data_IF_227378592924
#
_entry.id   IF_227378592924
#
_cell.length_a   1.000
_cell.length_b   1.000
_cell.length_c   1.000
_cell.angle_alpha   90.00
_cell.angle_beta   90.00
_cell.angle_gamma   90.00
#
_symmetry.space_group_name_H-M   'P 1'
#
loop_
_entity.id
_entity.type
_entity.pdbx_description
1 polymer ?
#
# COMPACT_ATOMS: atom_id res chain seq x y z
N UNK A 1 6.24 35.32 -5.53
CA UNK A 1 5.91 34.39 -4.64
C UNK A 1 6.70 33.31 -4.50
N UNK A 2 7.48 32.67 -3.22
CA UNK A 2 8.26 31.59 -2.87
C UNK A 2 7.70 30.50 -3.21
N UNK A 3 7.74 29.51 -3.85
CA UNK A 3 6.71 28.42 -3.72
C UNK A 3 7.33 27.50 -2.62
N UNK A 4 6.40 27.11 -1.50
CA UNK A 4 6.71 27.05 -0.20
C UNK A 4 7.19 25.30 -0.87
N UNK A 5 8.30 25.18 -0.30
CA UNK A 5 8.97 23.45 -0.87
C UNK A 5 8.17 23.14 0.68
N UNK A 6 6.96 22.39 0.20
CA UNK A 6 6.02 21.19 1.29
C UNK A 6 6.60 20.28 1.60
N UNK A 7 7.29 19.99 3.08
CA UNK A 7 8.19 19.09 3.32
C UNK A 7 7.68 17.55 2.39
N UNK A 8 9.01 17.61 1.73
CA UNK A 8 9.01 15.71 0.98
C UNK A 8 8.81 15.12 1.92
N UNK A 9 7.35 14.64 2.34
CA UNK A 9 7.20 13.15 3.13
C UNK A 9 7.90 12.06 2.49
N UNK A 10 8.30 10.97 3.46
CA UNK A 10 9.04 9.53 2.57
C UNK A 10 8.10 8.77 3.01
N UNK A 11 7.43 7.61 2.38
CA UNK A 11 6.78 6.72 1.82
C UNK A 11 7.79 6.03 1.83
N UNK A 12 7.89 4.30 2.98
CA UNK A 12 7.92 3.21 2.32
C UNK A 12 6.61 2.59 2.13
N UNK A 13 6.68 1.95 0.49
CA UNK A 13 5.81 1.03 0.39
C UNK A 13 6.48 0.08 0.50
N UNK A 14 6.19 -1.19 1.54
CA UNK A 14 6.76 -2.55 1.88
C UNK A 14 5.95 -3.46 1.43
N UNK A 15 6.32 -4.15 0.17
CA UNK A 15 5.83 -5.35 -0.30
C UNK A 15 4.77 -6.07 -0.14
N UNK A 16 3.76 -6.24 -1.13
CA UNK A 16 3.13 -7.09 -1.90
C UNK A 16 3.59 -8.43 -1.28
N UNK A 17 2.41 -8.63 -0.38
CA UNK A 17 2.45 -10.43 0.13
C UNK A 17 0.61 -10.62 -0.60
N UNK A 18 1.04 -11.71 -1.58
CA UNK A 18 0.04 -12.65 -2.06
C UNK A 18 -0.08 -13.37 -1.32
N UNK A 19 -1.30 -13.23 -0.73
CA UNK A 19 -1.79 -14.91 0.55
C UNK A 19 -2.21 -16.29 -0.86
N UNK A 20 -1.29 -17.01 -0.43
CA UNK A 20 -1.17 -18.42 -1.22
C UNK A 20 -2.29 -18.72 -1.26
N UNK A 21 -2.56 -19.48 -2.57
CA UNK A 21 -3.83 -20.16 -2.87
C UNK A 21 -4.01 -21.46 -2.41
N UNK A 22 -4.81 -21.92 -1.23
CA UNK A 22 -5.23 -23.08 -0.57
C UNK A 22 -5.75 -23.89 -2.18
N UNK A 23 -5.11 -25.33 -2.42
CA UNK A 23 -5.75 -25.93 -3.51
C UNK A 23 -7.40 -26.67 -3.26
N UNK A 24 -8.34 -26.31 -3.73
CA UNK A 24 -9.55 -26.93 -3.66
C UNK A 24 -10.46 -26.31 -4.54
N UNK A 25 -10.59 -26.86 -5.16
CA UNK A 25 -11.35 -26.82 -6.82
C UNK A 25 -12.75 -25.50 -6.18
N UNK A 26 -12.62 -24.54 -5.99
CA UNK A 26 -13.67 -23.00 -6.66
C UNK A 26 -12.90 -21.55 -6.64
N UNK A 27 -12.92 -20.88 -7.54
CA UNK A 27 -11.81 -19.54 -7.96
C UNK A 27 -12.58 -19.01 -6.43
N UNK A 28 -11.39 -19.23 -5.57
CA UNK A 28 -11.27 -18.07 -4.87
C UNK A 28 -10.43 -16.93 -4.92
N UNK A 29 -11.29 -15.48 -5.20
CA UNK A 29 -10.01 -14.64 -5.14
C UNK A 29 -9.13 -14.51 -4.35
N UNK A 30 -8.29 -14.66 -4.88
CA UNK A 30 -7.02 -14.25 -4.30
C UNK A 30 -6.82 -12.70 -3.87
N UNK A 31 -7.19 -12.18 -2.74
CA UNK A 31 -7.08 -11.18 -2.42
C UNK A 31 -6.07 -11.10 -1.48
N UNK A 32 -5.18 -10.21 -2.74
CA UNK A 32 -3.80 -9.35 -2.30
C UNK A 32 -4.17 -8.40 -1.48
N UNK A 33 -3.24 -7.76 -0.88
CA UNK A 33 -2.91 -6.67 0.31
C UNK A 33 -1.70 -6.11 0.07
N UNK A 34 -2.00 -4.74 0.57
CA UNK A 34 -1.10 -3.28 0.27
C UNK A 34 -0.91 -3.08 1.60
N UNK A 35 0.64 -3.10 1.91
CA UNK A 35 0.98 -2.53 3.54
C UNK A 35 1.89 -1.78 3.24
N UNK A 36 2.15 -0.72 3.92
CA UNK A 36 3.40 0.53 4.06
C UNK A 36 3.97 0.93 5.59
N UNK A 37 4.63 1.68 5.41
CA UNK A 37 4.95 2.47 6.59
C UNK A 37 5.15 4.27 6.13
N UNK A 38 4.97 5.22 6.41
CA UNK A 38 4.44 6.80 6.45
C UNK A 38 5.59 7.34 7.45
N UNK A 39 6.68 7.73 6.92
CA UNK A 39 7.23 8.25 7.75
C UNK A 39 7.70 9.49 7.26
N UNK A 40 8.39 10.67 8.15
CA UNK A 40 9.10 11.53 7.36
C UNK A 40 10.89 11.45 7.31
N UNK A 41 11.28 12.71 6.77
CA UNK A 41 12.37 12.58 6.20
C UNK A 41 13.56 12.57 7.03
N UNK A 42 13.44 12.42 8.80
CA UNK A 42 14.18 12.63 9.89
C UNK A 42 13.94 10.34 10.44
N UNK A 43 12.86 9.97 9.32
CA UNK A 43 12.35 8.32 9.84
C UNK A 43 11.57 7.97 10.77
N UNK A 44 11.07 9.89 11.48
CA UNK A 44 10.12 9.33 11.93
C UNK A 44 8.59 9.29 11.81
N UNK A 45 8.10 7.59 12.52
CA UNK A 45 6.63 7.67 11.77
C UNK A 45 5.82 8.24 12.43
N UNK A 46 4.45 8.71 11.27
CA UNK A 46 3.40 9.43 11.74
C UNK A 46 2.61 8.64 11.69
N UNK A 47 2.03 8.69 12.28
CA UNK A 47 0.34 8.05 13.17
C UNK A 47 -0.63 9.36 12.50
N UNK A 48 -2.04 8.85 12.50
CA UNK A 48 -2.75 9.38 12.26
C UNK A 48 -3.02 10.02 10.70
N UNK A 49 -1.95 9.37 9.79
CA UNK A 49 -2.00 10.14 8.17
C UNK A 49 -2.71 9.76 7.52
N UNK A 50 -4.60 10.43 7.29
CA UNK A 50 -4.66 9.98 6.03
C UNK A 50 -4.10 8.84 4.98
N UNK A 51 -4.16 8.08 4.69
CA UNK A 51 -3.74 6.99 3.50
C UNK A 51 -4.95 6.68 2.66
N UNK A 52 -5.18 6.84 1.33
CA UNK A 52 -6.38 6.34 0.18
C UNK A 52 -5.58 5.96 -0.75
N UNK A 53 -6.30 4.43 -0.86
CA UNK A 53 -6.26 3.61 -2.33
C UNK A 53 -7.18 3.95 -3.33
N UNK A 54 -6.39 4.43 -4.26
CA UNK A 54 -7.02 4.93 -5.71
C UNK A 54 -7.52 3.33 -6.80
N UNK A 55 -8.49 3.47 -7.75
CA UNK A 55 -7.97 2.89 -8.97
C UNK A 55 -7.25 3.31 -10.01
N UNK A 56 -7.29 2.71 -11.16
CA UNK A 56 -6.74 3.16 -11.95
C UNK A 56 -7.15 4.52 -12.84
N UNK A 57 -8.41 4.89 -12.33
CA UNK A 57 -9.42 5.63 -12.71
C UNK A 57 -9.01 6.62 -11.71
N UNK A 58 -8.44 6.50 -10.38
CA UNK A 58 -7.97 7.77 -9.70
C UNK A 58 -9.24 7.82 -8.81
N UNK A 59 -10.05 7.23 -8.66
CA UNK A 59 -11.34 6.89 -7.56
C UNK A 59 -10.62 6.03 -6.61
N UNK A 60 -11.11 6.68 -5.47
CA UNK A 60 -11.29 6.28 -3.80
C UNK A 60 -11.64 5.03 -3.71
N UNK A 61 -11.05 3.99 -3.85
CA UNK A 61 -11.55 2.72 -3.39
C UNK A 61 -12.14 2.53 -1.86
N UNK A 62 -10.31 2.64 -1.14
CA UNK A 62 -10.84 2.84 0.15
C UNK A 62 -9.72 3.63 0.91
N UNK A 63 -9.97 4.21 2.64
CA UNK A 63 -9.59 4.59 2.94
C UNK A 63 -8.91 4.70 4.34
N UNK A 64 -7.60 4.50 5.21
CA UNK A 64 -7.45 4.29 6.30
C UNK A 64 -6.40 5.25 6.95
N UNK A 65 -5.94 5.21 7.90
CA UNK A 65 -5.41 6.06 8.46
C UNK A 65 -4.27 5.04 8.94
N UNK A 66 -3.07 5.48 9.39
CA UNK A 66 -1.78 4.99 9.92
C UNK A 66 -1.61 5.13 11.49
N UNK A 67 -1.21 3.93 11.50
CA UNK A 67 -1.70 3.65 13.42
C UNK A 67 0.03 4.27 13.85
N UNK A 68 0.27 3.52 14.83
CA UNK A 68 1.11 4.59 15.90
C UNK A 68 2.42 4.66 15.22
N UNK A 69 2.91 3.21 14.54
CA UNK A 69 4.03 3.24 13.84
C UNK A 69 3.91 3.70 12.48
N UNK A 70 3.17 4.44 12.09
CA UNK A 70 2.89 4.75 11.21
C UNK A 70 2.76 3.87 9.94
N UNK A 71 2.07 2.35 10.63
CA UNK A 71 1.85 1.38 9.19
C UNK A 71 0.51 1.77 8.84
N UNK A 72 0.37 1.42 7.43
CA UNK A 72 -0.55 1.34 6.80
C UNK A 72 -0.88 -0.32 6.18
N UNK A 73 -2.27 -0.67 5.93
CA UNK A 73 -2.62 -1.70 5.56
C UNK A 73 -3.85 -1.98 4.77
N UNK A 74 -3.86 -2.16 3.53
CA UNK A 74 -5.07 -2.80 2.37
C UNK A 74 -5.33 -4.06 1.89
N UNK A 75 -6.06 -4.71 2.51
CA UNK A 75 -6.31 -6.08 2.19
C UNK A 75 -7.81 -6.18 0.92
N UNK A 76 -8.04 -7.15 0.58
CA UNK A 76 -8.99 -7.46 -0.53
C UNK A 76 -9.04 -7.22 -1.98
N UNK A 77 -7.50 -6.63 -2.12
CA UNK A 77 -7.74 -5.65 -3.48
C UNK A 77 -7.30 -7.22 -4.72
N UNK A 78 -7.96 -6.76 -5.55
CA UNK A 78 -7.64 -8.08 -6.79
C UNK A 78 -6.53 -7.38 -7.70
N UNK A 79 -5.85 -8.08 -8.37
CA UNK A 79 -4.98 -7.88 -9.28
C UNK A 79 -5.42 -6.35 -10.29
N UNK A 80 -4.52 -5.66 -10.54
CA UNK A 80 -4.49 -4.28 -10.94
C UNK A 80 -3.66 -3.11 -10.38
N UNK A 81 -3.71 -1.92 -11.27
CA UNK A 81 -2.57 -0.75 -10.88
C UNK A 81 -3.81 0.06 -10.28
N UNK A 82 -2.77 0.46 -9.15
CA UNK A 82 -3.60 1.16 -7.90
C UNK A 82 -2.73 2.63 -7.64
N UNK A 83 -3.37 3.92 -6.69
CA UNK A 83 -2.66 4.39 -6.51
C UNK A 83 -2.49 4.90 -5.26
N UNK A 84 -1.66 4.85 -4.18
CA UNK A 84 -1.07 4.68 -2.86
C UNK A 84 -1.13 6.51 -2.84
N UNK A 85 -2.53 7.20 -2.24
CA UNK A 85 -2.29 8.59 -2.01
C UNK A 85 -2.28 9.16 -0.69
N UNK A 86 -1.30 9.54 -0.04
CA UNK A 86 -0.82 9.51 1.32
C UNK A 86 -1.33 11.34 1.57
N UNK A 87 -2.22 11.68 2.50
CA UNK A 87 -2.58 12.84 2.80
C UNK A 87 -2.46 13.43 3.92
N UNK A 88 -0.61 13.78 4.41
CA UNK A 88 -0.17 14.34 5.29
C UNK A 88 -0.54 16.13 5.95
N UNK A 89 -1.96 16.59 5.06
CA UNK A 89 -2.18 17.83 5.10
C UNK A 89 -1.75 18.32 6.55
N UNK A 90 -2.17 17.29 7.51
CA UNK A 90 -1.83 17.70 9.19
C UNK A 90 -0.90 18.17 9.26
N UNK A 91 0.46 17.62 8.79
CA UNK A 91 1.71 17.50 9.51
C UNK A 91 2.75 18.94 8.54
N UNK A 92 1.74 20.07 7.90
CA UNK A 92 2.13 20.78 6.95
C UNK A 92 2.99 19.94 5.46
N UNK A 93 2.60 18.39 5.36
CA UNK A 93 3.31 17.67 4.17
C UNK A 93 2.84 17.58 3.11
N UNK A 94 3.75 17.48 2.29
CA UNK A 94 3.25 17.10 0.31
C UNK A 94 2.31 16.45 0.74
N UNK A 95 1.50 16.04 0.13
CA UNK A 95 0.80 15.35 -0.52
C UNK A 95 1.36 14.39 -1.37
N UNK A 96 0.73 12.85 -0.94
CA UNK A 96 2.31 11.68 -2.20
C UNK A 96 1.41 10.67 -2.90
N UNK A 97 1.40 10.72 -3.65
CA UNK A 97 0.89 9.65 -4.84
C UNK A 97 2.26 9.20 -5.06
N UNK A 98 1.54 7.18 -4.68
CA UNK A 98 2.68 6.28 -5.36
C UNK A 98 1.55 5.14 -6.07
N UNK A 99 2.28 5.03 -7.21
CA UNK A 99 1.38 3.59 -7.98
C UNK A 99 1.85 2.64 -7.76
N UNK A 100 1.04 1.66 -7.36
CA UNK A 100 1.59 0.25 -7.34
C UNK A 100 0.82 -0.50 -8.34
N UNK A 101 1.46 -1.57 -8.71
CA UNK A 101 0.71 -2.47 -9.62
C UNK A 101 0.98 -3.94 -8.03
N UNK A 102 -0.37 -4.33 -8.11
CA UNK A 102 -0.92 -5.12 -7.55
C UNK A 102 -0.73 -6.31 -8.52
N UNK A 103 0.14 -7.33 -8.56
CA UNK A 103 0.13 -8.68 -9.32
C UNK A 103 -0.13 -9.79 -8.35
N UNK A 104 -1.10 -10.62 -8.70
CA UNK A 104 -1.11 -11.90 -8.07
C UNK A 104 0.15 -12.97 -8.38
N UNK A 105 0.98 -12.53 -8.03
CA UNK A 105 2.11 -14.24 -7.80
C UNK A 105 1.32 -15.26 -7.58
N UNK A 106 1.13 -15.92 -8.79
CA UNK A 106 0.67 -17.10 -8.28
C UNK A 106 2.22 -18.16 -7.91
N UNK A 107 2.02 -17.73 -6.26
CA UNK A 107 3.20 -18.66 -5.97
C UNK A 107 2.61 -20.26 -5.77
N UNK A 108 3.57 -20.37 -7.50
CA UNK A 108 3.60 -22.12 -7.40
C UNK A 108 4.64 -22.35 -6.89
N UNK A 109 4.45 -23.20 -5.65
CA UNK A 109 4.71 -23.75 -4.46
C UNK A 109 5.41 -24.48 -5.39
N UNK A 110 6.71 -24.61 -6.01
CA UNK A 110 7.83 -25.75 -6.52
C UNK A 110 8.67 -25.68 -5.76
N UNK A 111 9.12 -26.05 -4.40
CA UNK A 111 10.28 -26.59 -3.81
C UNK A 111 9.32 -28.00 -3.75
N UNK A 112 9.49 -29.33 -4.48
CA UNK A 112 8.99 -30.54 -4.30
C UNK A 112 10.49 -30.59 -3.63
N UNK A 113 9.67 -31.36 -2.24
CA UNK A 113 11.03 -31.50 -1.27
C UNK A 113 11.02 -33.48 -1.86
N UNK A 114 12.08 -33.93 -2.77
CA UNK A 114 12.48 -34.89 -3.12
C UNK A 114 14.01 -35.28 -2.10
N UNK A 115 13.19 -36.94 -2.13
CA UNK A 115 13.49 -37.87 -0.48
C UNK A 115 14.70 -38.01 -0.36
#
# INVERSE_FOLDING_TARGET
>A
MKPIYKRLLMISAVSLLAAGAVLGSAGTPVASSVQGTVYDKQRNPLPDVDVEILNDLYQSLNRTKTDATGRYYFGGLSDGRYTIRVLAFRYDLADQDVPIEIQTMTVRGTEEFRP
#
